data_IF_815692063576
#
_entry.id   IF_815692063576
#
_cell.length_a   1.000
_cell.length_b   1.000
_cell.length_c   1.000
_cell.angle_alpha   90.00
_cell.angle_beta   90.00
_cell.angle_gamma   90.00
#
_symmetry.space_group_name_H-M   'P 1'
#
loop_
_entity.id
_entity.type
_entity.pdbx_description
1 polymer ?
#
# COMPACT_ATOMS: atom_id res chain seq x y z
N UNK A 1 68.52 39.73 -40.03
CA UNK A 1 69.02 39.95 -38.79
C UNK A 1 67.34 40.27 -38.10
N UNK A 2 66.30 39.80 -37.82
CA UNK A 2 65.65 39.67 -36.66
C UNK A 2 65.23 38.48 -36.44
N UNK A 3 65.31 37.79 -35.43
CA UNK A 3 65.03 36.61 -34.53
C UNK A 3 63.75 36.75 -33.90
N UNK A 4 62.82 35.46 -34.22
CA UNK A 4 61.65 34.95 -33.33
C UNK A 4 61.54 34.00 -33.36
N UNK A 5 61.77 33.07 -31.75
CA UNK A 5 61.55 31.95 -31.43
C UNK A 5 59.84 31.70 -31.34
N UNK A 6 59.74 30.30 -31.28
CA UNK A 6 59.68 29.32 -31.25
C UNK A 6 58.62 28.72 -30.15
N UNK A 7 57.72 28.00 -30.21
CA UNK A 7 56.76 27.43 -29.34
C UNK A 7 56.18 25.50 -30.20
N UNK A 8 57.46 24.93 -29.74
CA UNK A 8 56.59 23.43 -29.69
C UNK A 8 55.51 22.98 -28.66
N UNK A 9 54.31 23.27 -28.98
CA UNK A 9 52.76 22.46 -28.15
C UNK A 9 53.02 21.27 -28.36
N UNK A 10 52.86 20.53 -26.99
CA UNK A 10 52.93 19.03 -26.50
C UNK A 10 51.68 18.35 -26.68
N UNK A 11 51.74 17.12 -27.14
CA UNK A 11 50.43 16.16 -27.02
C UNK A 11 50.36 15.94 -25.73
N UNK A 12 48.82 15.98 -25.33
CA UNK A 12 48.15 15.36 -24.27
C UNK A 12 47.17 14.86 -25.14
N UNK A 13 46.72 13.25 -24.82
CA UNK A 13 45.60 12.35 -24.86
C UNK A 13 44.66 13.17 -24.09
N UNK A 14 43.56 13.86 -24.29
CA UNK A 14 42.15 13.52 -23.69
C UNK A 14 41.53 12.73 -23.14
N UNK A 15 41.57 12.32 -22.18
CA UNK A 15 41.08 11.09 -21.72
C UNK A 15 39.61 11.47 -22.41
N UNK A 16 38.60 10.75 -22.59
CA UNK A 16 37.32 10.63 -22.91
C UNK A 16 36.54 10.27 -21.90
N UNK A 17 36.25 11.22 -20.62
CA UNK A 17 35.98 10.88 -19.47
C UNK A 17 33.93 10.24 -20.26
N UNK A 18 33.54 9.69 -20.07
CA UNK A 18 32.35 9.52 -19.98
C UNK A 18 31.02 10.43 -19.07
N UNK A 19 30.42 11.37 -20.37
CA UNK A 19 29.41 12.41 -19.63
C UNK A 19 28.35 11.73 -18.42
N UNK A 20 28.24 12.47 -17.48
CA UNK A 20 27.24 12.07 -15.90
C UNK A 20 26.20 11.95 -16.68
N UNK A 21 25.48 11.07 -15.96
CA UNK A 21 24.23 10.67 -16.29
C UNK A 21 23.42 11.82 -16.20
N UNK A 22 22.67 12.54 -16.93
CA UNK A 22 21.65 13.53 -16.91
C UNK A 22 20.69 13.55 -15.71
N UNK A 23 20.49 14.57 -15.21
CA UNK A 23 19.34 14.29 -13.44
C UNK A 23 18.16 13.77 -14.08
N UNK A 24 17.69 12.74 -13.10
CA UNK A 24 15.78 12.71 -13.58
C UNK A 24 15.01 13.72 -13.83
N UNK A 25 14.40 13.88 -14.65
CA UNK A 25 13.16 14.55 -15.06
C UNK A 25 12.02 14.72 -13.77
N UNK A 26 11.74 15.88 -13.92
CA UNK A 26 10.66 16.30 -12.25
C UNK A 26 9.76 15.43 -13.08
N UNK A 27 9.35 14.37 -11.89
CA UNK A 27 8.24 13.50 -11.56
C UNK A 27 7.02 14.78 -11.63
N UNK A 28 6.46 14.38 -12.04
CA UNK A 28 4.67 15.45 -12.14
C UNK A 28 4.38 15.77 -10.65
N UNK A 29 4.64 16.76 -10.41
CA UNK A 29 3.91 17.11 -9.14
C UNK A 29 2.95 16.29 -8.52
N UNK A 30 3.06 15.56 -7.20
CA UNK A 30 1.82 15.15 -7.06
C UNK A 30 0.44 16.07 -6.46
N UNK A 31 -0.73 15.51 -6.63
CA UNK A 31 -1.87 16.17 -6.17
C UNK A 31 -1.57 17.03 -5.10
N UNK A 32 -1.71 18.51 -5.04
CA UNK A 32 -1.72 19.03 -3.58
C UNK A 32 -2.53 18.64 -2.56
N UNK A 33 -2.05 18.16 -1.38
CA UNK A 33 -3.00 17.43 -0.21
C UNK A 33 -4.42 18.59 0.02
N UNK A 34 -5.53 17.84 -0.33
CA UNK A 34 -6.64 18.08 0.11
C UNK A 34 -7.02 18.84 1.24
N UNK A 35 -8.00 19.79 1.10
CA UNK A 35 -7.50 20.84 2.36
C UNK A 35 -7.90 19.83 3.55
N UNK A 36 -7.03 20.44 4.78
CA UNK A 36 -6.85 19.31 5.79
C UNK A 36 -8.32 19.79 6.60
N UNK A 37 -8.89 18.78 6.63
CA UNK A 37 -10.37 19.00 7.45
C UNK A 37 -10.21 19.01 9.20
N UNK A 38 -10.73 18.99 9.84
CA UNK A 38 -10.64 18.84 11.28
C UNK A 38 -9.79 17.36 11.61
N UNK A 39 -8.75 17.32 12.92
CA UNK A 39 -8.35 16.25 13.07
C UNK A 39 -8.91 14.87 12.97
N UNK A 40 -8.16 14.03 12.78
CA UNK A 40 -9.18 12.78 12.47
C UNK A 40 -8.90 12.00 13.92
N UNK A 41 -9.78 11.69 14.84
CA UNK A 41 -9.28 10.65 16.19
C UNK A 41 -10.29 8.92 16.04
N UNK A 42 -8.78 7.92 16.71
CA UNK A 42 -9.55 7.25 16.99
C UNK A 42 -11.04 6.92 18.03
N UNK A 43 -12.06 7.20 17.47
CA UNK A 43 -13.27 6.85 18.41
C UNK A 43 -13.47 5.32 19.17
N UNK A 44 -12.93 4.73 18.52
CA UNK A 44 -13.35 3.02 18.81
C UNK A 44 -11.77 2.51 18.87
N UNK A 45 -11.51 1.38 19.62
CA UNK A 45 -10.21 0.64 19.43
C UNK A 45 -10.47 -0.91 20.46
N UNK A 46 -10.60 -1.93 19.92
CA UNK A 46 -10.21 -3.10 20.48
C UNK A 46 -9.40 -4.17 20.01
N UNK A 47 -8.21 -4.35 20.92
CA UNK A 47 -6.87 -5.63 20.90
C UNK A 47 -7.37 -6.44 21.64
N UNK A 48 -7.48 -7.46 21.39
CA UNK A 48 -7.96 -8.90 21.78
C UNK A 48 -6.64 -10.28 21.35
N UNK A 49 -6.40 -10.68 21.97
CA UNK A 49 -5.20 -11.24 21.93
C UNK A 49 -5.29 -13.30 22.84
N UNK A 50 -5.58 -13.98 21.91
CA UNK A 50 -5.63 -15.24 22.52
C UNK A 50 -4.14 -16.38 21.65
N UNK A 51 -4.22 -17.47 22.69
CA UNK A 51 -3.09 -18.40 21.87
C UNK A 51 -3.15 -18.38 20.26
N UNK A 52 -4.65 -19.09 19.85
CA UNK A 52 -4.48 -19.06 18.23
C UNK A 52 -5.63 -18.17 17.77
N UNK A 53 -5.82 -17.11 18.91
CA UNK A 53 -6.90 -16.41 17.62
C UNK A 53 -6.62 -15.11 18.18
N UNK A 54 -7.23 -13.82 17.29
CA UNK A 54 -7.35 -12.78 18.03
C UNK A 54 -8.77 -12.00 17.63
N UNK A 55 -8.81 -11.07 17.77
CA UNK A 55 -9.43 -10.09 17.30
C UNK A 55 -8.90 -7.84 17.18
N UNK A 56 -9.30 -7.91 16.68
CA UNK A 56 -8.95 -6.36 15.85
C UNK A 56 -10.42 -5.67 15.41
N UNK A 57 -10.14 -4.04 16.03
CA UNK A 57 -11.05 -3.31 15.60
C UNK A 57 -10.87 -1.73 16.15
N UNK A 58 -10.80 -1.05 15.20
CA UNK A 58 -11.03 0.42 14.88
C UNK A 58 -12.16 1.29 14.45
N UNK A 59 -12.15 2.17 15.06
CA UNK A 59 -13.05 3.40 14.31
C UNK A 59 -12.40 4.55 14.38
N UNK A 60 -12.47 5.74 13.38
CA UNK A 60 -12.10 6.65 13.58
C UNK A 60 -13.10 7.87 13.22
N UNK A 61 -12.96 9.44 13.65
CA UNK A 61 -14.19 10.01 14.18
C UNK A 61 -14.51 10.49 12.66
N UNK A 62 -13.67 10.28 11.20
CA UNK A 62 -14.36 10.72 10.10
C UNK A 62 -15.38 9.26 9.39
N UNK A 63 -15.63 8.17 10.22
CA UNK A 63 -16.36 6.88 10.07
C UNK A 63 -15.38 6.40 9.26
N UNK A 64 -13.92 6.05 9.32
CA UNK A 64 -13.42 5.06 8.72
C UNK A 64 -12.99 3.69 9.89
N UNK A 65 -12.85 2.96 9.48
CA UNK A 65 -13.13 1.39 10.46
C UNK A 65 -12.33 0.19 9.59
N UNK A 66 -11.89 -0.75 10.72
CA UNK A 66 -11.77 -2.31 10.20
C UNK A 66 -12.17 -2.55 11.47
N UNK A 67 -12.39 -3.94 10.84
CA UNK A 67 -12.73 -4.94 12.02
C UNK A 67 -11.72 -6.46 11.58
N UNK A 68 -11.55 -7.43 11.89
CA UNK A 68 -10.80 -8.55 11.70
C UNK A 68 -10.79 -9.50 12.99
N UNK A 69 -10.82 -10.65 12.79
CA UNK A 69 -10.73 -11.84 13.27
C UNK A 69 -9.67 -12.59 12.93
N UNK A 70 -9.03 -13.15 13.67
CA UNK A 70 -7.71 -14.04 13.11
C UNK A 70 -8.00 -15.78 13.77
N UNK A 71 -7.96 -16.68 13.17
CA UNK A 71 -7.31 -17.81 13.79
C UNK A 71 -6.67 -18.43 13.44
N UNK A 72 -5.84 -19.63 13.73
CA UNK A 72 -4.40 -20.24 13.39
C UNK A 72 -5.03 -21.76 13.82
N UNK A 73 -5.30 -22.20 12.41
CA UNK A 73 -5.60 -23.47 12.34
C UNK A 73 -4.41 -24.84 11.85
N UNK A 74 -4.87 -25.76 12.63
CA UNK A 74 -3.65 -27.31 12.65
C UNK A 74 -4.12 -28.18 11.96
N UNK A 75 -4.73 -28.04 11.53
CA UNK A 75 -5.33 -28.76 10.41
C UNK A 75 -4.59 -29.55 9.12
N UNK A 76 -4.70 -30.19 8.84
CA UNK A 76 -3.44 -30.76 7.59
C UNK A 76 -3.80 -30.38 6.36
N UNK A 77 -5.24 -29.91 6.65
CA UNK A 77 -5.89 -29.31 4.97
C UNK A 77 -6.26 -27.60 4.88
N UNK A 78 -5.71 -27.25 6.49
CA UNK A 78 -6.05 -25.68 6.48
C UNK A 78 -5.28 -24.88 7.38
N UNK A 79 -3.71 -25.51 6.96
CA UNK A 79 -2.78 -25.25 8.32
C UNK A 79 -2.20 -23.84 8.06
N UNK A 80 -2.50 -23.00 8.92
CA UNK A 80 -1.88 -21.42 9.28
C UNK A 80 -3.26 -20.74 9.76
N UNK A 81 -2.60 -19.28 8.98
CA UNK A 81 -3.83 -18.56 10.21
C UNK A 81 -4.96 -18.18 8.76
N UNK A 82 -6.37 -18.09 9.37
CA UNK A 82 -7.54 -17.84 8.70
C UNK A 82 -7.14 -16.48 9.53
N UNK A 83 -7.97 -15.13 8.51
CA UNK A 83 -8.41 -13.62 9.11
C UNK A 83 -9.88 -13.44 7.82
N UNK A 84 -10.73 -13.16 9.21
CA UNK A 84 -11.58 -12.46 8.28
C UNK A 84 -11.48 -11.53 8.92
N UNK A 85 -12.06 -10.39 8.25
CA UNK A 85 -12.10 -9.11 8.06
C UNK A 85 -13.39 -7.88 7.45
N UNK A 86 -13.29 -6.69 7.26
CA UNK A 86 -14.07 -6.05 6.60
C UNK A 86 -13.62 -4.51 7.28
N UNK A 87 -13.33 -3.84 5.70
CA UNK A 87 -12.75 -2.30 6.27
C UNK A 87 -13.96 -1.36 5.39
N UNK A 88 -14.24 -0.37 6.15
CA UNK A 88 -14.41 0.82 5.18
C UNK A 88 -13.99 2.85 5.69
N UNK A 89 -13.94 2.75 4.47
CA UNK A 89 -13.75 4.32 4.45
C UNK A 89 -14.44 5.44 3.28
N UNK A 90 -14.21 6.92 3.22
CA UNK A 90 -14.32 7.44 2.04
C UNK A 90 -13.14 7.84 1.22
N UNK A 91 -13.23 7.54 0.18
CA UNK A 91 -12.16 7.95 -1.06
C UNK A 91 -12.55 9.68 -1.56
N UNK A 92 -11.20 10.07 -2.09
CA UNK A 92 -10.91 11.36 -2.23
C UNK A 92 -12.00 11.95 -3.29
N UNK A 93 -12.74 11.14 -3.63
CA UNK A 93 -13.77 11.92 -4.58
C UNK A 93 -15.36 11.69 -4.20
N UNK A 94 -15.24 11.11 -2.71
CA UNK A 94 -16.22 10.69 -2.06
C UNK A 94 -16.96 9.85 -1.60
N UNK A 95 -16.67 9.09 -2.48
CA UNK A 95 -16.99 7.42 -2.66
C UNK A 95 -17.21 6.66 -1.36
N UNK A 96 -17.96 6.41 -0.84
CA UNK A 96 -17.73 5.16 0.93
C UNK A 96 -17.45 3.83 0.11
N UNK A 97 -16.52 3.11 -0.20
CA UNK A 97 -15.72 1.77 -0.14
C UNK A 97 -15.67 0.92 1.10
N UNK A 98 -16.62 0.27 1.00
CA UNK A 98 -16.15 -0.99 1.98
C UNK A 98 -15.93 -2.59 1.45
N UNK A 99 -15.34 -3.03 1.97
CA UNK A 99 -14.67 -4.18 1.68
C UNK A 99 -14.55 -5.77 2.64
N UNK A 100 -15.07 -6.38 2.18
CA UNK A 100 -14.97 -7.58 3.27
C UNK A 100 -14.24 -8.84 2.54
N UNK A 101 -12.83 -9.63 3.21
CA UNK A 101 -12.20 -10.09 2.80
C UNK A 101 -11.82 -11.84 3.84
N UNK A 102 -11.60 -12.74 3.07
CA UNK A 102 -11.10 -13.99 3.71
C UNK A 102 -9.53 -13.90 3.56
N UNK A 103 -8.70 -14.18 4.00
CA UNK A 103 -7.36 -14.17 4.11
C UNK A 103 -6.51 -15.69 4.91
N UNK A 104 -6.86 -17.03 3.67
CA UNK A 104 -6.27 -18.16 4.10
C UNK A 104 -4.97 -18.46 3.29
N UNK A 105 -4.46 -19.85 3.10
CA UNK A 105 -3.47 -20.75 2.47
C UNK A 105 -3.57 -19.93 1.15
N UNK A 106 -5.23 -19.72 0.54
CA UNK A 106 -4.87 -19.24 -0.82
C UNK A 106 -4.77 -17.86 -1.34
N UNK A 107 -4.42 -17.21 -0.27
CA UNK A 107 -4.19 -15.81 -0.27
C UNK A 107 -5.53 -14.78 0.24
N UNK A 108 -5.24 -13.53 -0.17
CA UNK A 108 -6.26 -12.77 0.46
C UNK A 108 -7.27 -12.37 -0.83
N UNK A 109 -8.89 -12.95 -0.24
CA UNK A 109 -9.74 -13.04 -1.22
C UNK A 109 -10.47 -11.73 -0.70
N UNK A 110 -10.60 -10.72 -1.64
CA UNK A 110 -11.72 -9.47 -1.21
C UNK A 110 -12.75 -9.59 -1.69
N UNK A 111 -14.04 -9.76 -1.05
CA UNK A 111 -15.36 -8.96 -1.71
C UNK A 111 -15.80 -7.69 -1.62
N UNK A 112 -15.63 -6.77 -2.83
CA UNK A 112 -16.46 -5.51 -2.62
C UNK A 112 -18.23 -5.56 -2.95
N UNK A 113 -18.66 -4.64 -1.49
CA UNK A 113 -19.88 -4.59 -1.39
C UNK A 113 -20.59 -3.66 -2.88
N UNK A 114 -19.37 -2.81 -3.31
CA UNK A 114 -20.65 -1.90 -4.57
C UNK A 114 -19.88 -2.55 -5.66
N UNK A 115 -19.08 -3.93 -5.89
CA UNK A 115 -19.10 -4.85 -7.21
C UNK A 115 -20.42 -5.32 -7.95
N UNK A 116 -20.54 -4.84 -9.09
CA UNK A 116 -21.66 -5.46 -10.15
C UNK A 116 -21.86 -6.95 -9.61
N UNK A 117 -23.27 -7.55 -9.84
CA UNK A 117 -23.23 -8.39 -8.94
C UNK A 117 -22.67 -9.77 -9.48
N UNK A 118 -22.25 -9.61 -10.70
CA UNK A 118 -21.69 -10.48 -11.61
C UNK A 118 -20.87 -11.84 -11.15
N UNK A 119 -20.18 -10.85 -10.05
CA UNK A 119 -18.69 -11.84 -9.94
C UNK A 119 -18.57 -12.13 -8.16
N UNK A 120 -19.50 -12.41 -7.56
CA UNK A 120 -19.66 -12.93 -5.87
C UNK A 120 -20.00 -14.12 -6.29
N UNK A 121 -18.74 -14.77 -5.70
CA UNK A 121 -18.03 -15.89 -5.34
C UNK A 121 -19.08 -16.18 -4.04
N UNK A 122 -19.57 -17.46 -3.86
CA UNK A 122 -20.20 -17.82 -2.86
C UNK A 122 -19.98 -17.19 -1.42
N UNK A 123 -20.58 -16.49 -0.51
CA UNK A 123 -19.87 -16.28 0.62
C UNK A 123 -19.73 -18.11 1.43
N UNK A 124 -18.46 -18.29 2.22
CA UNK A 124 -18.83 -19.37 3.05
C UNK A 124 -19.67 -19.31 4.31
N UNK A 125 -20.66 -20.29 3.87
CA UNK A 125 -21.34 -20.29 4.80
C UNK A 125 -21.21 -20.12 6.21
N UNK A 126 -21.95 -19.78 7.12
CA UNK A 126 -22.19 -19.84 8.71
C UNK A 126 -21.80 -20.90 8.77
N UNK A 127 -20.25 -21.43 9.53
CA UNK A 127 -20.65 -23.34 9.88
C UNK A 127 -20.81 -23.41 11.44
N UNK A 128 -21.97 -24.21 11.58
CA UNK A 128 -22.57 -24.07 12.44
C UNK A 128 -21.84 -24.64 13.76
#
# INVERSE_FOLDING_TARGET
TLFALAALALVFAQDDAPAPPAPPAPFAAAPAPAAAGAPVEIVKQVDEVDVNKYNFEFETSDGTSRQESGEYKNDTEQQGLVVRGSYKYTAPDGQKISVTYLADKNGYQPTDENAPAKDQAPSPAPQE
#
